data_IF_543671124526
#
_entry.id   IF_543671124526
#
_cell.length_a   1.000
_cell.length_b   1.000
_cell.length_c   1.000
_cell.angle_alpha   90.00
_cell.angle_beta   90.00
_cell.angle_gamma   90.00
#
_symmetry.space_group_name_H-M   'P 1'
#
loop_
_entity.id
_entity.type
_entity.pdbx_description
1 polymer ?
#
# COMPACT_ATOMS: atom_id res chain seq x y z
N UNK A 1 -2.62 -11.65 33.41
CA UNK A 1 -1.23 -11.60 32.93
C UNK A 1 -0.72 -9.95 32.78
N UNK A 2 0.47 -10.30 33.45
CA UNK A 2 0.97 -8.92 34.10
C UNK A 2 1.43 -8.01 33.33
N UNK A 3 0.93 -6.46 33.46
CA UNK A 3 1.14 -5.61 32.34
C UNK A 3 2.68 -5.61 32.13
N UNK A 4 3.67 -5.82 33.22
CA UNK A 4 4.77 -5.82 33.00
C UNK A 4 5.84 -6.86 32.19
N UNK A 5 5.61 -7.87 32.58
CA UNK A 5 6.04 -8.80 30.92
C UNK A 5 6.13 -8.37 29.31
N UNK A 6 5.07 -7.53 29.68
CA UNK A 6 5.24 -7.07 27.94
C UNK A 6 6.23 -5.95 27.66
N UNK A 7 7.21 -5.34 28.72
CA UNK A 7 8.04 -4.51 27.84
C UNK A 7 9.56 -4.69 27.60
N UNK A 8 9.61 -6.26 27.59
CA UNK A 8 10.52 -6.84 27.58
C UNK A 8 11.74 -6.92 25.97
N UNK A 9 12.14 -6.59 25.90
CA UNK A 9 13.21 -7.00 24.33
C UNK A 9 13.04 -8.25 24.10
N UNK A 10 12.41 -8.79 23.06
CA UNK A 10 12.50 -9.67 22.08
C UNK A 10 12.90 -10.04 20.52
N UNK A 11 13.98 -9.99 20.37
CA UNK A 11 13.97 -9.99 18.96
C UNK A 11 12.95 -10.65 17.50
N UNK A 12 12.50 -11.40 18.08
CA UNK A 12 11.03 -12.28 17.04
C UNK A 12 10.34 -12.17 17.31
N UNK A 13 10.38 -10.73 18.72
CA UNK A 13 8.52 -10.49 18.83
C UNK A 13 8.27 -9.20 18.99
N UNK A 14 7.59 -9.19 17.89
CA UNK A 14 7.29 -7.09 18.13
C UNK A 14 6.20 -6.93 19.38
N UNK A 15 6.79 -5.45 19.35
CA UNK A 15 5.88 -4.57 21.00
C UNK A 15 4.71 -4.38 19.93
N UNK A 16 4.71 -3.80 19.20
CA UNK A 16 4.19 -2.85 17.78
C UNK A 16 2.91 -3.80 17.45
N UNK A 17 1.70 -3.26 17.34
CA UNK A 17 0.90 -4.61 16.72
C UNK A 17 1.38 -4.60 15.01
N UNK A 18 1.64 -3.52 14.16
CA UNK A 18 1.79 -3.68 13.22
C UNK A 18 3.28 -3.08 12.57
N UNK A 19 3.57 -3.53 11.57
CA UNK A 19 4.70 -2.91 10.79
C UNK A 19 5.37 -1.10 10.32
N UNK A 20 6.37 -1.02 10.25
CA UNK A 20 5.81 0.68 9.66
C UNK A 20 5.42 0.38 7.94
N UNK A 21 6.03 -0.37 7.56
CA UNK A 21 5.29 -0.59 6.11
C UNK A 21 3.75 -1.00 5.73
N UNK A 22 3.21 -1.23 6.76
CA UNK A 22 1.88 -1.20 6.85
C UNK A 22 1.15 0.23 7.25
N UNK A 23 1.66 0.63 8.06
CA UNK A 23 1.81 2.10 8.79
C UNK A 23 1.91 3.20 7.36
N UNK A 24 2.72 3.29 6.32
CA UNK A 24 3.03 3.83 5.11
C UNK A 24 1.57 3.63 4.46
N UNK A 25 1.32 2.32 4.22
CA UNK A 25 0.30 1.35 3.18
C UNK A 25 -1.28 2.01 3.54
N UNK A 26 -1.22 1.90 4.54
CA UNK A 26 -2.06 2.53 5.45
C UNK A 26 -2.69 4.06 5.63
N UNK A 27 -1.91 5.10 5.23
CA UNK A 27 -1.72 6.27 5.45
C UNK A 27 -2.12 6.78 3.80
N UNK A 28 -1.31 5.92 2.97
CA UNK A 28 -1.61 6.04 1.21
C UNK A 28 -3.28 5.33 1.21
N UNK A 29 -3.60 4.35 1.70
CA UNK A 29 -4.85 3.92 1.27
C UNK A 29 -5.97 4.92 1.88
N UNK A 30 -5.79 5.48 3.53
CA UNK A 30 -6.80 6.42 3.92
C UNK A 30 -6.87 7.86 2.65
N UNK A 31 -5.92 8.28 2.09
CA UNK A 31 -5.47 9.46 1.51
C UNK A 31 -6.66 9.41 0.23
N UNK A 32 -6.43 8.05 -0.59
CA UNK A 32 -7.03 7.80 -1.67
C UNK A 32 -8.62 7.47 -1.20
N UNK A 33 -8.83 6.98 -0.22
CA UNK A 33 -10.15 6.87 0.34
C UNK A 33 -10.96 8.32 0.95
N UNK A 34 -10.26 9.26 1.23
CA UNK A 34 -10.72 10.87 1.47
C UNK A 34 -11.13 10.96 -0.20
N UNK A 35 -10.31 11.26 -0.90
CA UNK A 35 -10.22 11.65 -1.93
C UNK A 35 -11.83 11.12 -3.20
N UNK A 36 -11.45 9.98 -3.02
CA UNK A 36 -13.40 9.54 -3.51
C UNK A 36 -14.00 9.66 -2.65
N UNK A 37 -14.00 9.98 -1.19
CA UNK A 37 -15.28 10.68 -0.50
C UNK A 37 -15.51 11.90 -0.64
N UNK A 38 -14.64 12.98 -1.25
CA UNK A 38 -14.86 14.23 -1.53
C UNK A 38 -15.46 14.25 -3.13
N UNK A 39 -15.22 13.26 -4.08
CA UNK A 39 -15.49 13.30 -5.25
C UNK A 39 -16.53 12.92 -5.75
N UNK A 40 -17.43 11.55 -4.69
CA UNK A 40 -18.86 11.02 -4.66
C UNK A 40 -19.64 12.03 -4.10
N UNK A 41 -19.68 13.16 -3.13
CA UNK A 41 -21.17 14.05 -3.11
C UNK A 41 -21.10 15.15 -4.28
N UNK A 42 -19.57 15.18 -4.71
CA UNK A 42 -19.79 16.44 -5.88
C UNK A 42 -20.26 15.94 -6.60
N UNK A 43 -20.16 15.02 -7.29
CA UNK A 43 -20.61 14.38 -8.66
C UNK A 43 -22.03 13.91 -8.43
N UNK A 44 -22.51 13.61 -7.18
CA UNK A 44 -23.72 13.11 -7.12
C UNK A 44 -24.78 14.60 -6.99
N UNK A 45 -24.13 15.45 -6.34
CA UNK A 45 -24.90 16.85 -6.83
C UNK A 45 -24.95 17.35 -8.07
N UNK A 46 -23.66 17.39 -8.88
CA UNK A 46 -23.58 18.02 -9.91
C UNK A 46 -24.73 17.03 -10.94
N UNK A 47 -24.82 15.73 -10.95
CA UNK A 47 -25.78 14.63 -11.80
C UNK A 47 -27.31 15.28 -11.31
N UNK A 48 -27.55 15.65 -9.65
CA UNK A 48 -28.84 15.64 -9.47
C UNK A 48 -29.35 17.13 -9.70
N UNK A 49 -28.55 18.26 -9.95
CA UNK A 49 -28.88 19.83 -10.46
C UNK A 49 -29.13 19.41 -12.04
N UNK A 50 -28.57 18.73 -12.93
CA UNK A 50 -28.95 18.43 -14.43
C UNK A 50 -29.79 17.55 -14.73
N UNK A 51 -30.31 16.46 -13.57
CA UNK A 51 -31.47 16.25 -13.76
C UNK A 51 -32.57 16.56 -13.44
N UNK A 52 -33.02 17.59 -11.98
CA UNK A 52 -33.34 18.21 -11.97
C UNK A 52 -34.46 19.64 -12.36
N UNK A 53 -33.61 19.91 -13.14
CA UNK A 53 -33.94 21.23 -14.08
C UNK A 53 -34.84 21.06 -14.70
N UNK A 54 -35.88 21.50 -14.74
CA UNK A 54 -37.33 21.64 -15.45
C UNK A 54 -37.22 22.31 -16.57
N UNK A 55 -36.22 23.45 -16.73
CA UNK A 55 -36.33 24.50 -17.76
C UNK A 55 -35.25 23.86 -18.72
N UNK A 56 -35.66 24.51 -19.75
CA UNK A 56 -34.25 24.40 -21.22
C UNK A 56 -33.78 25.82 -21.19
N UNK A 57 -32.59 25.17 -19.72
CA UNK A 57 -31.28 25.44 -19.10
C UNK A 57 -30.27 24.90 -20.30
N UNK A 58 -29.30 25.99 -20.39
CA UNK A 58 -27.74 24.71 -20.90
C UNK A 58 -26.98 24.58 -19.80
N UNK A 59 -26.39 23.35 -19.43
CA UNK A 59 -25.24 23.61 -18.45
C UNK A 59 -24.71 24.84 -17.92
N UNK A 60 -24.02 25.82 -18.78
CA UNK A 60 -23.34 26.95 -18.73
C UNK A 60 -24.51 27.93 -17.76
N UNK A 61 -26.17 27.98 -17.66
CA UNK A 61 -26.93 28.31 -16.75
C UNK A 61 -27.04 27.70 -15.77
N UNK A 62 -26.95 26.40 -15.22
CA UNK A 62 -26.96 25.62 -14.50
C UNK A 62 -25.95 25.30 -13.53
N UNK A 63 -24.73 25.78 -14.10
CA UNK A 63 -23.64 25.37 -12.94
C UNK A 63 -22.87 27.27 -12.84
N UNK A 64 -23.53 28.46 -13.46
CA UNK A 64 -22.94 29.26 -13.64
C UNK A 64 -21.49 29.73 -14.58
N UNK A 65 -21.65 29.08 -15.53
CA UNK A 65 -19.83 28.71 -16.32
C UNK A 65 -19.73 30.00 -16.73
N UNK A 66 -19.13 30.51 -16.50
CA UNK A 66 -18.52 31.92 -17.59
C UNK A 66 -17.08 32.20 -17.42
N UNK A 67 -16.70 33.05 -18.15
CA UNK A 67 -15.34 33.63 -18.15
C UNK A 67 -14.69 32.49 -19.23
N UNK A 68 -13.40 32.93 -19.59
CA UNK A 68 -12.17 32.68 -20.70
C UNK A 68 -12.29 31.17 -21.24
N UNK A 69 -12.34 30.16 -20.34
CA UNK A 69 -12.50 29.10 -20.49
C UNK A 69 -14.08 28.14 -20.49
N UNK A 70 -15.18 29.02 -20.33
CA UNK A 70 -16.93 28.42 -20.99
C UNK A 70 -16.92 27.80 -22.12
N UNK A 71 -15.53 28.42 -22.98
CA UNK A 71 -15.89 27.34 -24.34
C UNK A 71 -15.65 26.52 -24.37
N UNK A 72 -15.20 25.50 -23.43
CA UNK A 72 -14.33 24.74 -23.14
C UNK A 72 -15.15 23.41 -22.37
N UNK A 73 -16.21 24.50 -21.66
CA UNK A 73 -17.46 22.92 -21.17
C UNK A 73 -18.57 23.23 -22.02
N UNK A 74 -19.38 21.88 -22.18
CA UNK A 74 -20.49 21.55 -23.16
C UNK A 74 -21.45 22.27 -22.21
N UNK A 75 -22.27 22.38 -23.26
CA UNK A 75 -23.42 23.53 -23.40
C UNK A 75 -25.12 22.35 -22.99
N UNK A 76 -24.95 20.86 -23.92
CA UNK A 76 -25.95 20.01 -23.78
C UNK A 76 -25.76 19.61 -22.88
N UNK A 77 -26.96 19.06 -22.13
CA UNK A 77 -27.45 18.61 -20.30
C UNK A 77 -26.77 17.11 -21.19
N UNK A 78 -27.30 16.04 -22.40
CA UNK A 78 -26.93 15.15 -22.69
C UNK A 78 -25.55 14.86 -22.58
N UNK A 79 -25.09 15.79 -24.06
CA UNK A 79 -23.62 15.45 -24.14
C UNK A 79 -22.86 15.51 -22.86
N UNK A 80 -23.32 16.71 -21.67
CA UNK A 80 -22.32 16.61 -21.01
C UNK A 80 -22.42 16.09 -19.39
N UNK A 81 -23.43 15.05 -19.37
CA UNK A 81 -23.79 13.82 -18.86
C UNK A 81 -23.26 12.64 -19.49
N UNK A 82 -23.18 12.54 -20.48
CA UNK A 82 -22.35 11.63 -21.08
C UNK A 82 -20.80 11.56 -20.68
N UNK A 83 -20.15 13.09 -20.63
CA UNK A 83 -18.87 13.22 -20.45
C UNK A 83 -18.55 12.99 -19.19
N UNK A 84 -19.52 13.60 -18.85
CA UNK A 84 -18.78 13.52 -16.85
C UNK A 84 -19.01 12.23 -16.54
N UNK A 85 -19.93 10.96 -17.12
CA UNK A 85 -19.78 9.24 -16.43
C UNK A 85 -18.79 8.98 -17.14
N UNK A 86 -18.11 8.80 -18.09
CA UNK A 86 -16.85 8.98 -18.49
C UNK A 86 -15.54 9.27 -17.86
N UNK A 87 -16.34 10.57 -17.23
CA UNK A 87 -15.06 11.07 -16.06
C UNK A 87 -15.02 10.57 -14.84
N UNK A 88 -16.27 10.33 -14.63
CA UNK A 88 -16.78 9.55 -13.26
C UNK A 88 -15.80 7.82 -13.25
N UNK A 89 -15.94 7.21 -14.57
CA UNK A 89 -15.41 6.11 -14.51
C UNK A 89 -13.62 6.13 -14.80
N UNK A 90 -13.12 6.77 -15.46
CA UNK A 90 -11.78 7.47 -15.36
C UNK A 90 -11.18 7.94 -14.24
N UNK A 91 -12.12 8.68 -13.38
CA UNK A 91 -11.04 8.60 -11.82
C UNK A 91 -11.19 7.60 -10.79
N UNK A 92 -12.81 6.57 -11.20
CA UNK A 92 -12.31 4.91 -10.41
C UNK A 92 -11.55 4.07 -10.72
N UNK A 93 -11.30 4.14 -12.15
CA UNK A 93 -10.08 3.46 -12.29
C UNK A 93 -8.90 3.63 -12.71
N UNK A 94 -8.24 5.52 -12.55
CA UNK A 94 -7.23 5.66 -11.59
C UNK A 94 -7.29 5.86 -10.19
N UNK A 95 -8.09 5.89 -9.26
CA UNK A 95 -8.36 5.31 -8.03
C UNK A 95 -7.48 3.89 -8.09
N UNK A 96 -8.27 3.04 -8.58
CA UNK A 96 -7.87 1.87 -8.58
C UNK A 96 -6.34 1.02 -9.15
N UNK A 97 -5.41 2.23 -10.08
CA UNK A 97 -4.58 1.71 -10.29
C UNK A 97 -3.15 2.51 -9.43
N UNK A 98 -3.80 3.43 -8.56
CA UNK A 98 -3.11 3.88 -7.68
C UNK A 98 -3.11 3.25 -6.61
N UNK A 99 -4.35 2.09 -6.31
CA UNK A 99 -4.11 1.47 -5.38
C UNK A 99 -3.40 0.17 -5.15
N UNK A 100 -3.56 -0.07 -6.35
CA UNK A 100 -2.37 -1.36 -6.93
C UNK A 100 -0.87 -1.03 -7.20
N UNK A 101 -1.13 0.32 -6.92
CA UNK A 101 0.63 0.26 -7.06
C UNK A 101 1.19 0.94 -5.68
N UNK A 102 0.30 1.68 -4.73
CA UNK A 102 0.74 1.95 -2.89
C UNK A 102 0.92 -0.55 -2.54
N UNK A 103 -0.42 -0.72 -3.08
CA UNK A 103 0.27 -1.94 -2.52
C UNK A 103 1.06 -2.82 -3.06
N UNK A 104 1.81 -2.68 -4.11
CA UNK A 104 2.78 -3.12 -5.02
C UNK A 104 4.11 -2.64 -4.14
N UNK A 105 3.90 -1.67 -4.03
CA UNK A 105 5.40 -0.83 -2.91
C UNK A 105 5.42 -1.46 -1.46
N UNK A 106 4.28 -1.26 -1.43
CA UNK A 106 3.77 -2.36 0.01
C UNK A 106 4.69 -3.61 0.28
N UNK A 107 4.47 -4.55 -0.88
CA UNK A 107 4.88 -6.06 -0.93
C UNK A 107 6.01 -5.64 -1.11
N UNK A 108 6.52 -5.01 -1.93
CA UNK A 108 8.04 -4.31 -1.89
C UNK A 108 8.85 -4.50 -0.45
N UNK A 109 8.40 -3.52 0.11
CA UNK A 109 8.42 -3.15 1.50
C UNK A 109 8.76 -4.32 1.95
N UNK A 110 7.70 -4.49 2.33
CA UNK A 110 7.37 -5.78 3.77
C UNK A 110 8.33 -6.67 2.90
N UNK A 111 8.23 -7.71 2.15
CA UNK A 111 8.84 -8.52 1.52
C UNK A 111 10.59 -8.35 2.13
N UNK A 112 11.11 -7.19 1.88
CA UNK A 112 12.27 -7.02 1.93
C UNK A 112 12.91 -6.62 3.25
N UNK A 113 12.24 -6.17 4.26
CA UNK A 113 12.17 -6.35 5.56
C UNK A 113 12.48 -7.43 5.97
N UNK A 114 11.44 -8.60 5.41
CA UNK A 114 11.50 -10.03 5.77
C UNK A 114 11.93 -10.41 5.70
N UNK A 115 12.66 -10.31 4.12
CA UNK A 115 14.71 -10.83 3.98
C UNK A 115 15.10 -10.31 4.65
N UNK A 116 15.78 -9.21 4.98
CA UNK A 116 16.92 -8.83 5.06
C UNK A 116 16.62 -9.13 6.95
N UNK A 117 15.43 -9.36 7.64
CA UNK A 117 15.28 -9.96 9.15
C UNK A 117 15.67 -11.19 9.16
N UNK A 118 15.18 -11.58 7.97
CA UNK A 118 15.53 -13.68 8.24
C UNK A 118 15.67 -14.05 6.99
N UNK A 119 16.97 -14.16 6.70
CA UNK A 119 17.80 -14.54 5.58
C UNK A 119 17.58 -15.69 5.46
N UNK A 120 17.31 -16.32 6.10
CA UNK A 120 16.92 -17.90 6.26
C UNK A 120 15.79 -18.68 5.59
N UNK A 121 15.03 -17.94 5.19
CA UNK A 121 13.22 -17.95 4.18
C UNK A 121 13.99 -17.90 3.16
N UNK A 122 15.40 -17.75 2.26
CA UNK A 122 15.62 -17.50 1.07
C UNK A 122 16.15 -19.16 0.89
N UNK A 123 16.13 -20.04 1.74
CA UNK A 123 16.91 -21.35 1.76
C UNK A 123 15.65 -22.39 2.61
N UNK A 124 14.42 -21.85 2.73
CA UNK A 124 13.57 -22.81 3.31
C UNK A 124 13.89 -22.85 4.76
N UNK A 125 14.93 -22.19 5.40
CA UNK A 125 14.72 -22.57 6.90
C UNK A 125 14.98 -21.33 7.36
N UNK A 126 13.80 -21.03 7.84
CA UNK A 126 13.17 -19.26 8.53
C UNK A 126 14.13 -19.33 9.65
N UNK A 127 14.37 -18.40 10.19
CA UNK A 127 15.02 -18.15 11.46
C UNK A 127 16.06 -19.16 11.81
N UNK A 128 16.62 -19.56 10.83
CA UNK A 128 18.06 -20.32 10.61
C UNK A 128 19.35 -19.12 10.73
N UNK A 129 19.16 -17.83 10.17
CA UNK A 129 20.02 -17.14 10.14
C UNK A 129 19.45 -16.04 10.65
N UNK A 130 19.92 -14.79 12.01
CA UNK A 130 18.88 -13.63 12.01
C UNK A 130 20.32 -12.35 11.31
N UNK A 131 19.28 -11.96 10.86
CA UNK A 131 19.57 -11.03 9.55
C UNK A 131 20.17 -9.58 10.61
N UNK A 132 20.34 -9.17 11.51
CA UNK A 132 21.02 -8.81 12.64
C UNK A 132 22.33 -8.70 12.44
N UNK A 133 22.72 -10.30 12.49
CA UNK A 133 23.80 -10.72 12.52
C UNK A 133 24.63 -9.66 11.39
N UNK A 134 23.45 -9.97 9.98
CA UNK A 134 24.60 -9.66 8.69
C UNK A 134 24.61 -7.85 8.39
N UNK A 135 23.61 -7.88 9.05
CA UNK A 135 23.80 -5.92 8.84
C UNK A 135 24.93 -4.97 9.60
N UNK A 136 25.29 -5.51 10.74
CA UNK A 136 26.54 -5.33 12.22
C UNK A 136 27.53 -5.51 11.49
N UNK A 137 27.71 -6.83 10.34
CA UNK A 137 29.04 -6.88 9.81
C UNK A 137 28.63 -6.51 8.52
N UNK A 138 27.81 -5.51 8.03
CA UNK A 138 28.48 -5.14 6.91
C UNK A 138 28.09 -6.18 5.46
N UNK A 139 27.30 -7.25 5.63
CA UNK A 139 27.01 -8.23 4.95
C UNK A 139 26.10 -8.30 4.13
N UNK A 140 25.94 -7.90 2.70
CA UNK A 140 24.87 -7.71 1.93
C UNK A 140 24.37 -9.07 1.41
N UNK A 141 22.70 -8.50 1.94
CA UNK A 141 21.63 -10.07 1.51
C UNK A 141 20.77 -9.49 0.00
N UNK A 142 21.22 -10.25 -1.27
CA UNK A 142 20.78 -9.54 -2.49
C UNK A 142 19.18 -10.29 -2.83
N UNK A 143 18.59 -9.30 -2.29
CA UNK A 143 17.12 -9.79 -2.42
C UNK A 143 15.93 -9.67 -3.29
N UNK A 144 16.63 -8.64 -4.92
CA UNK A 144 16.26 -8.15 -5.62
C UNK A 144 15.13 -9.11 -6.54
N UNK A 145 16.04 -10.16 -6.80
CA UNK A 145 14.84 -11.70 -7.44
C UNK A 145 13.83 -11.96 -6.79
N UNK A 146 13.90 -12.13 -5.84
CA UNK A 146 12.83 -12.73 -5.06
C UNK A 146 11.46 -11.28 -5.03
N UNK A 147 12.23 -10.28 -4.35
CA UNK A 147 11.12 -9.30 -4.89
C UNK A 147 10.15 -9.12 -5.62
N UNK A 148 11.10 -9.31 -7.18
CA UNK A 148 10.87 -8.54 -8.08
C UNK A 148 9.57 -9.60 -8.43
N UNK A 149 9.95 -10.77 -7.72
CA UNK A 149 8.76 -12.50 -8.50
C UNK A 149 7.39 -12.16 -7.05
N UNK A 150 7.89 -11.35 -6.43
CA UNK A 150 6.37 -11.03 -5.55
C UNK A 150 5.81 -10.37 -6.10
N UNK A 151 5.83 -9.52 -6.92
CA UNK A 151 5.06 -7.79 -7.43
C UNK A 151 4.86 -8.02 -9.09
N UNK A 152 5.69 -8.99 -9.73
CA UNK A 152 5.79 -9.33 -11.37
C UNK A 152 4.91 -10.05 -11.77
N UNK A 153 4.32 -10.18 -12.91
CA UNK A 153 3.84 -11.61 -13.10
C UNK A 153 2.46 -11.64 -13.06
N UNK A 154 1.57 -12.44 -13.09
CA UNK A 154 0.06 -13.09 -13.13
C UNK A 154 0.23 -13.26 -11.55
N UNK A 155 -1.02 -12.86 -10.80
CA UNK A 155 -1.59 -12.80 -9.06
C UNK A 155 -1.44 -14.72 -9.05
N UNK A 156 -1.37 -15.52 -9.95
CA UNK A 156 -0.87 -16.67 -9.62
C UNK A 156 0.49 -16.84 -9.44
N UNK A 157 1.48 -16.28 -10.19
CA UNK A 157 3.07 -16.31 -9.80
C UNK A 157 3.26 -15.69 -8.86
N UNK A 158 2.60 -14.70 -8.22
CA UNK A 158 3.26 -13.92 -7.06
C UNK A 158 2.26 -14.70 -5.88
N UNK A 159 1.39 -15.52 -6.10
CA UNK A 159 1.02 -15.80 -4.77
C UNK A 159 1.63 -17.58 -4.39
N UNK A 160 2.22 -18.06 -5.70
CA UNK A 160 3.08 -19.55 -5.74
C UNK A 160 4.55 -18.65 -4.97
N UNK A 161 5.02 -17.70 -5.40
CA UNK A 161 6.53 -17.18 -5.03
C UNK A 161 6.40 -16.80 -3.57
N UNK A 162 5.17 -15.96 -3.58
CA UNK A 162 5.25 -15.57 -1.87
C UNK A 162 4.98 -16.59 -0.89
N UNK A 163 4.53 -17.75 -1.40
CA UNK A 163 4.01 -19.22 -0.35
C UNK A 163 5.74 -20.01 -0.41
N UNK A 164 6.42 -19.83 -1.52
CA UNK A 164 7.65 -20.69 -1.61
C UNK A 164 8.29 -19.83 -0.57
N UNK A 165 8.81 -18.37 -0.51
CA UNK A 165 9.76 -17.86 -0.17
C UNK A 165 9.22 -17.57 1.83
N UNK A 166 7.62 -17.51 2.06
CA UNK A 166 7.27 -17.18 3.28
C UNK A 166 6.82 -19.03 3.90
N UNK A 167 6.28 -19.58 3.09
CA UNK A 167 6.23 -21.21 3.75
C UNK A 167 4.31 -21.24 3.58
N UNK A 168 3.97 -19.97 3.65
CA UNK A 168 2.28 -19.78 3.66
C UNK A 168 1.66 -18.58 3.05
N UNK A 169 0.58 -18.61 2.51
CA UNK A 169 0.29 -17.44 1.85
C UNK A 169 -1.09 -17.27 2.57
N UNK A 170 -1.54 -15.75 2.47
CA UNK A 170 -2.72 -15.18 3.35
C UNK A 170 -3.81 -15.68 2.42
N UNK A 171 -4.86 -16.12 3.48
CA UNK A 171 -6.00 -17.10 2.78
C UNK A 171 -7.08 -15.35 1.68
N UNK A 172 -6.59 -14.39 2.28
CA UNK A 172 -6.91 -13.08 1.79
C UNK A 172 -6.64 -12.91 0.51
N UNK A 173 -5.18 -13.75 0.44
CA UNK A 173 -4.83 -13.67 -1.74
C UNK A 173 -5.62 -14.86 -2.04
N UNK A 174 -5.66 -15.86 -1.63
CA UNK A 174 -5.89 -17.99 -1.86
C UNK A 174 -7.03 -17.11 -2.27
N UNK A 175 -7.82 -17.01 -1.44
CA UNK A 175 -9.06 -17.06 -1.65
C UNK A 175 -9.93 -15.77 -3.11
N UNK A 176 -9.39 -14.95 -3.56
CA UNK A 176 -9.16 -13.76 -4.45
C UNK A 176 -8.48 -14.05 -5.59
N UNK A 177 -7.34 -15.14 -5.86
CA UNK A 177 -6.75 -14.95 -6.70
C UNK A 177 -7.29 -14.38 -8.11
N UNK A 178 -8.69 -14.53 -8.45
CA UNK A 178 -9.33 -14.62 -9.44
C UNK A 178 -9.46 -13.08 -9.67
N UNK A 179 -10.36 -12.42 -8.83
CA UNK A 179 -10.25 -11.01 -8.12
C UNK A 179 -9.29 -10.19 -8.38
N UNK A 180 -8.05 -10.57 -7.95
CA UNK A 180 -6.76 -9.86 -7.70
C UNK A 180 -6.37 -10.34 -9.68
N UNK A 181 -6.57 -10.64 -10.46
CA UNK A 181 -6.13 -11.13 -11.62
C UNK A 181 -7.03 -10.05 -13.00
N UNK A 182 -8.28 -10.40 -12.40
CA UNK A 182 -9.24 -8.98 -12.88
C UNK A 182 -8.65 -8.11 -12.97
N UNK A 183 -8.16 -7.09 -11.46
CA UNK A 183 -7.84 -6.15 -11.47
C UNK A 183 -6.61 -5.60 -11.68
N UNK A 184 -5.58 -6.66 -11.63
CA UNK A 184 -4.12 -6.05 -12.45
C UNK A 184 -4.58 -6.44 -14.25
N UNK A 185 -5.21 -6.80 -14.42
CA UNK A 185 -6.09 -6.45 -15.83
C UNK A 185 -6.72 -5.25 -16.22
N UNK A 186 -7.37 -4.58 -15.53
CA UNK A 186 -8.05 -3.37 -15.91
C UNK A 186 -6.69 -2.16 -15.39
N UNK A 187 -5.93 -2.72 -14.62
CA UNK A 187 -4.39 -1.52 -14.26
C UNK A 187 -3.35 -1.66 -15.43
N UNK A 188 -3.47 -2.90 -15.85
CA UNK A 188 -2.47 -2.62 -17.36
C UNK A 188 -3.44 -2.25 -18.37
N UNK A 189 -4.70 -2.34 -18.91
CA UNK A 189 -5.45 -1.45 -19.82
C UNK A 189 -5.03 -0.02 -19.47
N UNK A 190 -5.44 0.16 -18.07
CA UNK A 190 -5.16 1.97 -17.83
C UNK A 190 -3.72 2.15 -18.44
N UNK A 191 -3.36 1.76 -17.94
CA UNK A 191 -1.59 2.22 -18.45
C UNK A 191 -1.35 2.02 -19.74
N UNK A 192 -1.64 1.12 -20.44
CA UNK A 192 -1.36 0.94 -21.64
C UNK A 192 -2.33 1.49 -23.07
N UNK A 193 -3.56 1.75 -22.71
CA UNK A 193 -4.32 2.31 -23.63
C UNK A 193 -5.27 3.07 -23.12
N UNK A 194 -5.27 3.85 -22.02
CA UNK A 194 -5.69 4.39 -21.69
C UNK A 194 -7.14 4.44 -21.11
N UNK A 195 -7.28 3.19 -21.18
CA UNK A 195 -8.41 2.33 -20.60
C UNK A 195 -9.62 2.29 -22.05
N UNK A 196 -9.05 2.60 -22.98
CA UNK A 196 -9.96 2.71 -23.68
C UNK A 196 -9.56 0.99 -25.36
N UNK A 197 -10.66 1.22 -25.64
CA UNK A 197 -10.16 0.04 -26.96
C UNK A 197 -9.22 0.41 -27.96
N UNK A 198 -8.43 -0.42 -28.42
CA UNK A 198 -7.55 -0.47 -29.46
C UNK A 198 -8.44 -0.41 -30.59
N UNK A 199 -8.39 0.57 -31.30
CA UNK A 199 -9.03 0.41 -32.58
C UNK A 199 -8.13 0.00 -34.24
N UNK A 200 -6.81 -0.22 -33.80
CA UNK A 200 -6.17 -0.50 -34.52
C UNK A 200 -5.31 1.17 -35.20
N UNK A 201 -3.92 1.16 -36.03
CA UNK A 201 -3.87 2.17 -36.78
C UNK A 201 -4.52 3.03 -38.23
N UNK A 202 -5.75 1.63 -38.58
CA UNK A 202 -6.01 1.96 -39.87
C UNK A 202 -7.70 1.71 -39.51
N UNK A 203 -8.37 2.52 -39.47
CA UNK A 203 -9.53 2.89 -38.57
C UNK A 203 -10.92 4.20 -39.21
N UNK A 204 -11.74 3.76 -39.66
CA UNK A 204 -12.31 4.74 -40.20
C UNK A 204 -13.39 5.28 -39.62
N UNK A 205 -13.75 5.02 -37.66
CA UNK A 205 -13.93 5.41 -36.81
C UNK A 205 -13.55 5.23 -35.49
N UNK A 206 -13.32 5.90 -34.46
CA UNK A 206 -12.25 5.86 -33.61
C UNK A 206 -13.87 5.30 -32.42
N UNK A 207 -13.84 4.43 -32.13
CA UNK A 207 -14.79 3.84 -30.60
C UNK A 207 -14.42 4.21 -29.73
N UNK A 208 -14.86 5.41 -28.69
CA UNK A 208 -14.68 6.15 -28.07
C UNK A 208 -15.20 5.48 -26.46
N UNK A 209 -14.63 4.20 -26.51
CA UNK A 209 -15.48 3.27 -25.39
C UNK A 209 -14.20 2.78 -24.34
N UNK A 210 -14.70 3.07 -23.05
CA UNK A 210 -13.74 2.18 -22.06
C UNK A 210 -13.79 0.61 -22.70
N UNK A 211 -12.65 -0.20 -22.11
CA UNK A 211 -12.17 -1.37 -22.30
C UNK A 211 -13.41 -2.01 -20.90
N UNK A 212 -12.91 -1.14 -19.84
CA UNK A 212 -13.26 -1.40 -18.36
C UNK A 212 -14.41 -0.35 -17.99
N UNK A 213 -15.68 -0.79 -16.81
CA UNK A 213 -16.50 0.22 -16.65
C UNK A 213 -15.87 -0.12 -14.67
N UNK A 214 -15.30 0.58 -14.44
CA UNK A 214 -15.62 0.37 -12.23
C UNK A 214 -16.35 1.17 -12.28
N UNK A 215 -16.94 0.68 -11.27
CA UNK A 215 -18.74 1.35 -10.28
C UNK A 215 -18.12 1.47 -9.08
N UNK A 216 -18.40 2.94 -8.25
CA UNK A 216 -17.86 2.82 -6.72
C UNK A 216 -17.91 1.95 -6.10
N UNK A 217 -19.26 0.83 -6.35
CA UNK A 217 -19.19 -0.18 -5.13
C UNK A 217 -18.56 -1.58 -5.51
N UNK A 218 -18.24 -1.22 -6.86
CA UNK A 218 -16.74 -2.30 -7.40
C UNK A 218 -15.57 -1.91 -6.44
N UNK A 219 -15.23 -0.50 -6.69
CA UNK A 219 -13.86 0.00 -6.53
C UNK A 219 -13.95 -0.06 -4.80
N UNK A 220 -15.62 0.27 -3.58
CA UNK A 220 -15.44 -0.19 -2.28
C UNK A 220 -14.76 -1.77 -2.29
N UNK A 221 -15.30 -2.57 -3.01
CA UNK A 221 -14.81 -3.63 -2.44
C UNK A 221 -13.69 -4.51 -2.79
N UNK A 222 -13.00 -3.63 -3.98
CA UNK A 222 -11.42 -3.71 -4.38
C UNK A 222 -10.65 -2.84 -3.02
N UNK A 223 -11.08 -1.82 -2.76
CA UNK A 223 -10.23 -1.26 -1.26
C UNK A 223 -10.33 -1.86 -0.13
N UNK A 224 -11.34 -2.52 -0.27
CA UNK A 224 -11.37 -3.13 1.19
C UNK A 224 -10.55 -4.60 1.00
N UNK A 225 -10.71 -4.99 -0.29
CA UNK A 225 -9.44 -6.78 -0.45
C UNK A 225 -8.10 -6.61 -0.49
N UNK A 226 -7.83 -5.43 -0.93
CA UNK A 226 -6.40 -4.29 -0.77
C UNK A 226 -5.87 -4.49 0.61
N UNK A 227 -6.91 -4.06 1.35
CA UNK A 227 -6.65 -3.65 3.08
C UNK A 227 -6.50 -5.32 3.77
N UNK A 228 -7.65 -6.08 3.37
CA UNK A 228 -7.78 -7.48 4.23
C UNK A 228 -5.97 -7.76 3.63
N UNK A 229 -5.93 -7.86 2.41
CA UNK A 229 -4.32 -8.79 2.18
C UNK A 229 -2.96 -8.00 2.91
N UNK A 230 -3.26 -6.60 3.20
CA UNK A 230 -2.57 -5.79 3.66
C UNK A 230 -2.03 -5.75 4.74
N UNK A 231 -2.64 -6.25 5.47
CA UNK A 231 -3.33 -6.51 6.90
C UNK A 231 -2.88 -8.24 7.53
N UNK A 232 -3.11 -9.15 6.04
CA UNK A 232 -2.56 -10.59 6.52
C UNK A 232 -1.49 -10.76 6.58
N UNK A 233 -0.54 -9.98 4.93
CA UNK A 233 0.56 -9.93 4.96
C UNK A 233 1.32 -9.22 6.13
N UNK A 234 1.20 -8.10 6.80
CA UNK A 234 1.55 -7.58 7.65
C UNK A 234 1.66 -8.68 8.89
N UNK A 235 0.89 -9.11 9.35
CA UNK A 235 0.28 -9.85 10.81
C UNK A 235 1.48 -11.39 10.67
N UNK A 236 0.85 -11.89 9.79
CA UNK A 236 1.72 -12.94 9.11
C UNK A 236 3.35 -12.99 9.32
N UNK A 237 3.96 -11.64 8.44
CA UNK A 237 5.30 -11.76 8.11
C UNK A 237 5.86 -10.85 9.19
N UNK A 238 5.42 -9.75 10.25
CA UNK A 238 5.62 -9.58 11.50
C UNK A 238 5.93 -10.56 12.34
N UNK A 239 5.26 -11.41 12.71
CA UNK A 239 5.36 -12.62 13.64
C UNK A 239 5.91 -13.35 13.45
N UNK A 240 6.23 -14.41 12.17
CA UNK A 240 6.94 -14.91 11.75
C UNK A 240 8.74 -14.73 11.07
N UNK A 241 8.74 -13.40 10.96
CA UNK A 241 10.31 -12.99 9.83
C UNK A 241 10.84 -11.57 10.92
N UNK A 242 9.92 -10.93 11.06
CA UNK A 242 10.61 -9.55 11.15
C UNK A 242 10.63 -9.16 12.63
N UNK A 243 9.80 -9.68 13.50
CA UNK A 243 9.67 -9.43 15.04
C UNK A 243 10.32 -7.77 15.88
N UNK A 244 11.53 -7.24 15.85
CA UNK A 244 11.58 -6.20 16.09
C UNK A 244 12.88 -5.97 15.68
N UNK A 245 12.77 -6.37 14.23
CA UNK A 245 13.83 -5.97 13.60
C UNK A 245 14.48 -4.68 13.25
N UNK A 246 13.12 -3.65 12.67
CA UNK A 246 12.89 -2.41 11.88
C UNK A 246 13.21 -1.77 13.47
N UNK A 247 13.26 -2.06 14.81
CA UNK A 247 13.46 -1.43 15.75
C UNK A 247 15.36 -1.44 15.73
N UNK A 248 15.94 -2.96 15.71
CA UNK A 248 17.05 -2.80 15.34
C UNK A 248 18.04 -1.62 14.34
N UNK A 249 17.22 -2.00 13.39
CA UNK A 249 17.51 -1.35 11.84
C UNK A 249 17.91 -0.16 12.31
N UNK A 250 17.04 0.16 12.73
CA UNK A 250 16.57 2.17 13.09
C UNK A 250 17.95 2.12 14.55
N UNK A 251 18.65 1.68 15.16
CA UNK A 251 19.24 1.55 15.96
C UNK A 251 20.88 2.02 15.32
N UNK A 252 20.76 0.81 14.65
CA UNK A 252 22.12 0.19 13.64
C UNK A 252 22.41 1.35 12.68
N UNK A 253 21.12 2.42 12.02
CA UNK A 253 21.79 3.18 11.20
C UNK A 253 21.68 4.71 11.37
N UNK A 254 21.51 4.71 13.08
CA UNK A 254 21.55 6.20 14.02
C UNK A 254 22.73 5.77 14.74
N UNK A 255 23.57 4.86 15.24
CA UNK A 255 24.66 4.71 15.91
C UNK A 255 25.49 5.42 16.22
N UNK A 256 25.75 6.37 15.27
CA UNK A 256 26.77 7.65 15.66
C UNK A 256 26.08 8.88 16.25
N UNK A 257 24.98 8.72 15.96
CA UNK A 257 24.40 9.78 16.64
C UNK A 257 23.97 9.87 18.10
N UNK A 258 24.33 8.45 18.97
CA UNK A 258 24.21 7.95 20.43
C UNK A 258 24.91 8.11 21.18
N UNK A 259 25.64 9.31 21.89
CA UNK A 259 26.37 9.65 22.72
C UNK A 259 26.62 9.12 23.91
N UNK A 260 27.68 9.05 24.94
CA UNK A 260 27.59 8.25 26.23
C UNK A 260 27.86 6.82 26.55
N UNK A 261 27.17 6.45 28.07
CA UNK A 261 27.25 4.63 27.82
C UNK A 261 25.85 4.19 27.74
N UNK A 262 25.98 2.97 27.73
CA UNK A 262 24.60 2.38 27.54
C UNK A 262 23.18 3.00 28.17
N UNK A 263 23.12 3.32 29.06
CA UNK A 263 22.28 4.47 29.73
C UNK A 263 22.09 5.59 29.29
N UNK A 264 22.57 6.68 28.87
CA UNK A 264 22.40 7.64 28.49
C UNK A 264 21.62 7.48 26.72
N UNK A 265 22.18 6.58 25.79
CA UNK A 265 22.22 5.58 24.60
C UNK A 265 21.10 5.59 24.57
N UNK A 266 20.53 4.48 25.36
CA UNK A 266 18.58 3.98 25.18
C UNK A 266 17.58 4.48 25.74
N UNK A 267 18.03 6.20 26.42
CA UNK A 267 17.50 7.69 26.40
C UNK A 267 16.94 7.74 25.37
N UNK A 268 18.27 8.12 24.72
CA UNK A 268 18.69 9.04 23.34
C UNK A 268 17.02 8.15 22.44
N UNK A 269 17.83 7.08 22.14
CA UNK A 269 17.22 5.77 21.26
C UNK A 269 15.70 6.07 21.66
N UNK A 270 15.43 6.00 22.64
CA UNK A 270 14.00 5.75 23.20
C UNK A 270 13.02 7.21 22.80
N UNK A 271 13.67 8.19 22.84
CA UNK A 271 13.41 9.70 22.19
C UNK A 271 13.34 9.29 20.73
N UNK A 272 14.15 9.00 19.71
CA UNK A 272 14.10 8.62 18.36
C UNK A 272 12.65 8.07 18.14
N UNK A 273 12.90 6.74 18.58
CA UNK A 273 11.73 5.55 18.11
C UNK A 273 10.24 6.61 18.86
N UNK A 274 10.49 6.84 19.87
CA UNK A 274 8.83 7.06 20.42
C UNK A 274 8.82 8.48 19.95
N UNK A 275 9.05 9.53 18.62
CA UNK A 275 8.85 10.26 18.18
C UNK A 275 8.48 10.25 16.96
N UNK A 276 9.32 9.49 16.21
CA UNK A 276 9.11 8.79 14.83
C UNK A 276 8.32 7.37 14.54
N UNK A 277 7.56 7.04 15.77
CA UNK A 277 7.04 5.82 15.50
C UNK A 277 5.37 6.16 16.13
N UNK A 278 4.18 5.94 15.40
CA UNK A 278 2.98 5.64 15.71
C UNK A 278 2.97 3.99 16.43
N UNK A 279 2.79 4.15 17.69
CA UNK A 279 2.65 2.51 17.92
C UNK A 279 3.24 3.00 19.90
N UNK A 280 3.76 1.38 20.25
CA UNK A 280 3.81 1.07 21.77
C UNK A 280 5.18 1.69 22.43
N UNK A 281 4.82 2.84 23.41
CA UNK A 281 6.14 3.46 23.55
C UNK A 281 7.18 2.48 24.45
N UNK A 282 8.15 2.86 23.67
CA UNK A 282 9.54 1.92 24.26
C UNK A 282 10.04 2.23 25.21
N UNK A 283 9.93 1.72 26.26
CA UNK A 283 10.46 2.29 27.90
C UNK A 283 11.69 2.61 27.70
N UNK A 284 12.70 3.07 28.44
CA UNK A 284 14.45 2.25 28.82
C UNK A 284 15.15 1.44 29.41
N UNK A 285 13.88 0.02 29.57
CA UNK A 285 14.70 -1.01 29.86
C UNK A 285 14.55 -1.89 28.11
N UNK A 286 13.40 -2.06 27.47
CA UNK A 286 13.44 -2.37 26.15
C UNK A 286 14.25 -1.82 25.50
N UNK A 287 15.03 -0.26 25.14
CA UNK A 287 15.80 0.20 25.01
C UNK A 287 17.26 -0.16 25.01
N UNK A 288 17.57 -0.62 26.53
CA UNK A 288 18.74 -0.51 26.49
C UNK A 288 18.94 -2.29 26.40
N UNK A 289 17.63 -3.31 26.53
CA UNK A 289 17.85 -4.69 26.05
C UNK A 289 18.11 -5.36 24.74
N UNK A 290 17.94 -3.76 23.70
CA UNK A 290 17.81 -4.29 22.60
C UNK A 290 19.73 -3.32 21.95
N UNK A 291 20.28 -2.73 22.96
CA UNK A 291 21.58 -2.14 23.07
C UNK A 291 22.16 -3.71 23.02
N UNK A 292 21.99 -4.03 24.23
CA UNK A 292 23.09 -4.49 24.93
C UNK A 292 22.69 -6.07 23.63
N UNK A 293 21.62 -6.40 23.26
CA UNK A 293 21.81 -7.32 22.36
C UNK A 293 22.45 -7.25 21.08
N UNK A 294 22.27 -5.97 20.79
CA UNK A 294 22.60 -5.73 19.06
C UNK A 294 24.30 -5.63 19.46
N UNK A 295 24.74 -4.83 20.86
CA UNK A 295 26.20 -5.34 21.14
C UNK A 295 27.00 -5.99 21.29
N UNK A 296 25.76 -7.56 21.82
CA UNK A 296 26.60 -8.86 22.04
C UNK A 296 26.86 -9.92 20.63
N UNK A 297 26.23 -9.46 19.71
CA UNK A 297 26.31 -9.76 18.27
C UNK A 297 27.68 -9.54 17.46
#
# INVERSE_FOLDING_TARGET
MNEDENESFNRWSCLDPNTNSYRVFNKHHCEINNYIWSFVPLQSFGEYLVRHDKADKTIHDIFHVSGIDSRRVEKSKALWMKNFKSFQNLCYINALTSILSYLEFYIKRIGTISLLSDPGVMIGESRAVDGTKLIKNTKTVNTEKIITSLVKGTWHDRARNFELVFLELPSSIRDNIETLEKIRKIRNRAAHSFSRMDNGVFVDRVEDKFHDKVELESLKKYMSLISDIAVDIDKQLLRNNIGEFESIYIYHSNQEKFRGFNNEKARQFGTLLNSSYVGNIRSKKFCKQLIDYYSGL
#
